data_IF_154497255143
#
_entry.id   IF_154497255143
#
_cell.length_a   1.000
_cell.length_b   1.000
_cell.length_c   1.000
_cell.angle_alpha   90.00
_cell.angle_beta   90.00
_cell.angle_gamma   90.00
#
_symmetry.space_group_name_H-M   'P 1'
#
loop_
_entity.id
_entity.type
_entity.pdbx_description
1 polymer ?
#
# COMPACT_ATOMS: atom_id res chain seq x y z
N UNK A 1 -11.65 11.53 1.81
CA UNK A 1 -10.65 10.99 1.17
C UNK A 1 -9.13 10.63 1.69
N UNK A 2 -8.31 9.91 1.21
CA UNK A 2 -7.13 9.88 2.25
C UNK A 2 -6.34 10.49 1.40
N UNK A 3 -5.17 10.82 1.83
CA UNK A 3 -4.05 11.78 1.28
C UNK A 3 -2.64 10.78 0.72
N UNK A 4 -2.89 10.00 0.00
CA UNK A 4 -1.99 9.07 -0.81
C UNK A 4 -0.42 9.87 -1.45
N UNK A 5 -1.02 10.51 -2.23
CA UNK A 5 0.32 11.13 -2.26
C UNK A 5 1.25 11.89 -1.19
N UNK A 6 0.83 12.33 -0.40
CA UNK A 6 1.53 12.78 0.83
C UNK A 6 2.13 11.82 1.32
N UNK A 7 1.18 11.07 1.66
CA UNK A 7 1.81 10.00 2.37
C UNK A 7 3.18 8.82 1.77
N UNK A 8 2.98 9.22 0.41
CA UNK A 8 4.10 7.93 -0.16
C UNK A 8 4.99 9.00 -0.42
N UNK A 9 4.95 10.61 0.03
CA UNK A 9 6.14 11.14 -0.17
C UNK A 9 6.80 11.81 0.95
N UNK A 10 6.24 11.94 2.23
CA UNK A 10 6.68 12.12 3.74
C UNK A 10 7.13 11.02 4.44
N UNK A 11 5.78 10.36 4.28
CA UNK A 11 5.74 8.99 5.10
C UNK A 11 6.95 8.00 4.79
N UNK A 12 6.57 7.65 3.55
CA UNK A 12 7.23 6.74 3.06
C UNK A 12 8.58 7.02 2.42
N UNK A 13 8.66 8.21 1.95
CA UNK A 13 10.21 9.19 1.76
C UNK A 13 10.19 8.80 0.40
N UNK A 14 8.98 8.46 -0.70
CA UNK A 14 9.24 8.26 -2.06
C UNK A 14 7.54 8.61 -3.15
N UNK A 15 7.88 9.85 -3.79
CA UNK A 15 6.23 9.72 -4.61
C UNK A 15 5.91 8.65 -5.61
N UNK A 16 7.25 8.22 -5.69
CA UNK A 16 7.03 6.98 -6.93
C UNK A 16 6.03 5.68 -6.66
N UNK A 17 6.09 6.06 -5.20
CA UNK A 17 5.43 4.58 -4.58
C UNK A 17 3.55 4.57 -4.31
N UNK A 18 3.38 6.11 -4.18
CA UNK A 18 2.20 6.23 -4.17
C UNK A 18 1.37 5.47 -4.67
N UNK A 19 1.17 4.58 -5.71
CA UNK A 19 0.67 3.26 -6.41
C UNK A 19 0.32 2.05 -5.68
N UNK A 20 1.78 2.00 -5.04
CA UNK A 20 1.44 0.71 -4.35
C UNK A 20 1.07 0.95 -3.21
N UNK A 21 1.11 1.55 -2.70
CA UNK A 21 0.55 2.34 -0.99
C UNK A 21 -1.36 2.38 -1.83
N UNK A 22 -1.53 2.73 -2.74
CA UNK A 22 -2.80 2.96 -2.98
C UNK A 22 -3.57 1.04 -3.23
N UNK A 23 -2.62 0.53 -3.77
CA UNK A 23 -3.18 -1.35 -4.17
C UNK A 23 -2.72 -1.76 -3.04
N UNK A 24 -2.26 -1.31 -1.64
CA UNK A 24 -2.10 -1.86 -0.32
C UNK A 24 -3.67 -1.56 0.41
N UNK A 25 -4.07 -0.21 -0.09
CA UNK A 25 -5.42 0.19 0.74
C UNK A 25 -6.35 -0.62 -0.06
N UNK A 26 -6.54 -0.95 -1.44
CA UNK A 26 -7.16 -1.27 -2.65
C UNK A 26 -7.88 -2.82 -1.92
N UNK A 27 -6.74 -3.86 -1.53
CA UNK A 27 -6.46 -5.09 -1.75
C UNK A 27 -7.13 -5.24 -0.34
N UNK A 28 -7.43 -4.38 1.16
CA UNK A 28 -7.38 -4.28 2.31
C UNK A 28 -9.09 -4.07 2.20
N UNK A 29 -9.31 -2.25 1.34
CA UNK A 29 -10.94 -2.37 1.08
C UNK A 29 -11.59 -3.25 0.55
N UNK A 30 -11.42 -4.05 -0.11
CA UNK A 30 -12.23 -4.33 -0.78
C UNK A 30 -12.06 -6.09 -0.58
N UNK A 31 -11.06 -6.68 -0.42
CA UNK A 31 -10.71 -7.90 0.18
C UNK A 31 -10.78 -9.26 -1.06
N UNK A 32 -10.80 -8.44 -2.06
CA UNK A 32 -11.05 -9.56 -3.41
C UNK A 32 -9.67 -10.06 -4.17
N UNK A 33 -8.78 -9.80 -3.49
CA UNK A 33 -7.36 -10.56 -3.79
C UNK A 33 -6.66 -10.55 -2.63
N UNK A 34 -5.68 -11.97 -2.54
CA UNK A 34 -5.22 -12.60 -1.67
C UNK A 34 -4.03 -11.61 -1.19
N UNK A 35 -3.08 -11.47 -0.12
CA UNK A 35 -2.62 -10.54 0.27
C UNK A 35 -0.88 -10.84 -0.21
N UNK A 36 -0.62 -11.80 0.37
CA UNK A 36 0.49 -12.15 -0.31
C UNK A 36 0.78 -12.82 -1.60
N UNK A 37 -0.27 -13.32 -2.31
CA UNK A 37 -0.24 -13.00 -4.01
C UNK A 37 0.25 -11.76 -4.87
N UNK A 38 -0.25 -10.60 -4.25
CA UNK A 38 -0.33 -9.68 -4.56
C UNK A 38 1.28 -9.09 -4.33
N UNK A 39 2.00 -9.50 -2.70
CA UNK A 39 3.32 -9.33 -2.65
C UNK A 39 4.15 -9.56 -3.48
N UNK A 40 4.09 -11.09 -3.93
CA UNK A 40 4.83 -12.03 -4.54
C UNK A 40 4.52 -11.05 -6.21
N UNK A 41 3.72 -10.79 -6.56
CA UNK A 41 3.12 -10.38 -7.39
C UNK A 41 4.19 -8.22 -7.88
N UNK A 42 4.18 -8.04 -6.93
CA UNK A 42 5.35 -6.89 -6.71
C UNK A 42 6.88 -7.48 -6.60
N UNK A 43 7.13 -8.05 -6.26
CA UNK A 43 8.33 -8.56 -5.83
C UNK A 43 8.65 -8.83 -7.87
N UNK A 44 7.85 -9.52 -8.61
CA UNK A 44 8.07 -10.00 -9.92
C UNK A 44 8.05 -8.63 -10.66
N UNK A 45 7.71 -7.75 -10.12
CA UNK A 45 7.65 -6.44 -11.37
C UNK A 45 8.49 -5.50 -10.71
N UNK A 46 8.84 -5.00 -9.42
CA UNK A 46 9.54 -3.68 -8.99
C UNK A 46 11.44 -4.64 -9.56
N UNK A 47 12.20 -3.29 -10.09
CA UNK A 47 13.33 -3.40 -9.77
C UNK A 47 14.17 -3.56 -8.78
N UNK A 48 15.06 -4.87 -8.14
CA UNK A 48 15.71 -5.36 -6.90
C UNK A 48 16.07 -3.72 -5.92
N UNK A 49 16.69 -2.99 -6.49
CA UNK A 49 16.75 -1.85 -5.77
C UNK A 49 16.05 -0.72 -5.34
N UNK A 50 14.51 -1.09 -5.44
CA UNK A 50 13.41 -0.48 -5.01
C UNK A 50 12.66 -1.29 -4.49
N UNK A 51 12.28 -2.41 -4.28
CA UNK A 51 11.87 -3.61 -3.83
C UNK A 51 11.17 -3.30 -2.39
N UNK A 52 12.50 -3.13 -0.87
CA UNK A 52 11.95 -2.75 0.29
C UNK A 52 10.97 -1.32 0.37
N UNK A 53 11.12 -0.42 -0.49
CA UNK A 53 10.58 0.81 -0.62
C UNK A 53 9.18 0.66 -0.97
N UNK A 54 8.77 -0.62 -1.73
CA UNK A 54 7.44 -0.68 -2.86
C UNK A 54 6.58 -1.57 -1.84
N UNK A 55 7.27 -2.86 -0.92
CA UNK A 55 6.86 -3.76 -0.15
C UNK A 55 6.30 -2.63 1.28
N UNK A 56 7.13 -1.99 1.30
CA UNK A 56 6.93 -0.82 2.83
C UNK A 56 5.59 -0.07 2.42
N UNK A 57 5.58 0.66 1.04
CA UNK A 57 4.59 1.29 0.68
C UNK A 57 2.97 0.32 0.74
N UNK A 58 3.11 -1.03 0.15
CA UNK A 58 2.06 -1.81 0.16
C UNK A 58 1.56 -2.04 1.82
N UNK A 59 2.63 -2.32 2.53
CA UNK A 59 2.43 -2.76 3.72
C UNK A 59 1.12 -1.34 4.57
N UNK A 60 1.75 -0.47 4.17
CA UNK A 60 1.28 0.94 4.96
C UNK A 60 -0.17 1.31 4.58
N UNK A 61 0.08 0.41 3.11
CA UNK A 61 -1.44 1.13 2.54
C UNK A 61 -2.73 -0.41 3.22
N UNK A 62 -2.17 -1.19 3.36
CA UNK A 62 -3.05 -2.28 4.14
C UNK A 62 -3.15 -1.70 5.91
N UNK A 63 -2.41 -1.20 6.84
CA UNK A 63 -2.53 -0.83 7.70
C UNK A 63 -3.31 0.65 7.71
N UNK A 64 -3.07 1.30 6.55
CA UNK A 64 -4.43 2.55 6.49
C UNK A 64 -5.83 2.38 6.34
N UNK A 65 -5.83 1.61 5.20
CA UNK A 65 -6.91 0.93 5.23
C UNK A 65 -7.69 0.15 6.43
N UNK A 66 -6.87 -0.51 7.29
CA UNK A 66 -7.39 -1.27 8.58
C UNK A 66 -8.13 -0.42 9.13
N UNK A 67 -7.35 0.76 9.51
CA UNK A 67 -7.73 1.86 10.68
C UNK A 67 -9.00 2.61 10.39
N UNK A 68 -8.98 2.77 8.32
CA UNK A 68 -10.07 3.32 8.25
C UNK A 68 -11.34 2.55 8.18
N UNK A 69 -11.28 1.16 7.87
CA UNK A 69 -12.61 0.15 8.33
C UNK A 69 -12.97 0.33 9.51
N UNK A 70 -12.03 0.70 10.35
CA UNK A 70 -11.99 0.41 11.65
C UNK A 70 -12.79 1.58 12.41
N UNK A 71 -12.47 2.70 11.94
CA UNK A 71 -13.15 4.12 12.40
C UNK A 71 -14.93 4.52 11.53
N UNK A 72 -14.85 3.61 10.60
CA UNK A 72 -16.50 3.72 9.84
C UNK A 72 -16.97 2.41 10.39
N UNK A 73 -16.39 1.23 11.37
CA UNK A 73 -17.18 0.54 12.05
C UNK A 73 -17.86 0.69 13.96
N UNK A 74 -17.48 2.53 13.67
CA UNK A 74 -18.44 3.32 14.70
C UNK A 74 -19.46 4.10 14.25
#
# INVERSE_FOLDING_TARGET
>A
GYPIVKTAKYDIGNVVTANILAVGMTVELTGILDKENVKKAIADRVPPAFLDLNMKAYETGIEIAKKLKAEKGK
#
